data_IF_915713632086
#
_entry.id   IF_915713632086
#
_cell.length_a   1.000
_cell.length_b   1.000
_cell.length_c   1.000
_cell.angle_alpha   90.00
_cell.angle_beta   90.00
_cell.angle_gamma   90.00
#
_symmetry.space_group_name_H-M   'P 1'
#
loop_
_entity.id
_entity.type
_entity.pdbx_description
1 polymer ?
#
# COMPACT_ATOMS: atom_id res chain seq x y z
N UNK A 1 -30.14 -13.40 39.95
CA UNK A 1 -29.35 -12.19 40.07
C UNK A 1 -29.12 -11.26 39.01
N UNK A 2 -30.53 -10.63 38.77
CA UNK A 2 -31.41 -9.66 37.81
C UNK A 2 -31.80 -8.20 38.55
N UNK A 3 -30.93 -7.96 39.73
CA UNK A 3 -32.20 -7.21 40.56
C UNK A 3 -31.19 -6.09 40.97
N UNK A 4 -29.96 -5.97 41.02
CA UNK A 4 -28.30 -5.45 41.33
C UNK A 4 -28.07 -4.37 40.19
N UNK A 5 -27.54 -4.79 39.03
CA UNK A 5 -27.15 -3.78 38.21
C UNK A 5 -28.08 -2.21 37.97
N UNK A 6 -29.33 -1.79 37.99
CA UNK A 6 -29.84 -0.84 38.03
C UNK A 6 -30.09 -0.05 38.86
N UNK A 7 -29.25 -0.09 39.97
CA UNK A 7 -28.65 0.67 41.48
C UNK A 7 -27.73 1.88 41.55
N UNK A 8 -26.23 0.97 40.12
CA UNK A 8 -25.49 2.32 39.96
C UNK A 8 -25.04 2.84 39.28
N UNK A 9 -26.67 2.70 38.10
CA UNK A 9 -26.50 3.76 37.10
C UNK A 9 -27.56 5.23 37.70
N UNK A 10 -27.95 5.41 38.58
CA UNK A 10 -28.87 6.63 39.00
C UNK A 10 -27.48 7.37 39.84
N UNK A 11 -26.15 7.27 40.38
CA UNK A 11 -25.60 7.27 41.26
C UNK A 11 -24.12 8.69 40.61
N UNK A 12 -23.81 8.40 39.12
CA UNK A 12 -23.23 9.17 38.11
C UNK A 12 -23.50 9.90 37.34
N UNK A 13 -25.35 10.00 37.09
CA UNK A 13 -26.16 10.90 36.03
C UNK A 13 -26.14 12.52 37.40
N UNK A 14 -25.56 12.24 38.97
CA UNK A 14 -25.80 13.43 39.53
C UNK A 14 -24.70 14.72 39.81
N UNK A 15 -23.73 14.60 39.43
CA UNK A 15 -22.84 15.27 39.60
C UNK A 15 -22.33 16.05 38.43
N UNK A 16 -22.96 16.45 37.25
CA UNK A 16 -23.17 17.41 36.11
C UNK A 16 -23.69 18.60 35.61
N UNK A 17 -24.60 18.85 36.56
CA UNK A 17 -26.19 19.42 36.01
C UNK A 17 -25.88 20.57 37.10
N UNK A 18 -25.30 21.05 38.25
CA UNK A 18 -25.03 21.85 39.21
C UNK A 18 -24.48 23.09 38.78
N UNK A 19 -23.87 23.36 37.73
CA UNK A 19 -22.60 24.12 37.17
C UNK A 19 -23.01 25.06 36.80
N UNK A 20 -24.52 25.25 35.83
CA UNK A 20 -24.34 26.86 34.88
C UNK A 20 -25.47 27.92 35.61
N UNK A 21 -25.03 28.84 35.37
CA UNK A 21 -25.83 30.21 36.40
C UNK A 21 -25.76 30.37 37.76
N UNK A 22 -24.58 31.42 37.79
CA UNK A 22 -25.01 32.86 38.59
C UNK A 22 -24.39 33.91 38.16
N UNK A 23 -24.64 34.99 37.80
CA UNK A 23 -24.40 36.16 37.35
C UNK A 23 -23.63 37.33 38.01
N UNK A 24 -22.81 38.30 37.36
CA UNK A 24 -22.86 39.60 37.97
C UNK A 24 -21.41 40.14 38.43
N UNK A 25 -20.99 41.37 37.82
CA UNK A 25 -20.25 41.99 37.75
C UNK A 25 -19.50 42.56 39.29
N UNK A 26 -18.73 42.76 39.63
CA UNK A 26 -17.71 44.12 39.29
C UNK A 26 -16.08 44.38 39.62
N UNK A 27 -15.13 44.63 39.26
CA UNK A 27 -14.09 45.55 39.50
C UNK A 27 -12.82 44.91 39.96
N UNK A 28 -11.81 45.60 38.94
CA UNK A 28 -10.57 45.88 39.51
C UNK A 28 -9.59 45.41 40.43
N UNK A 29 -8.61 44.76 40.10
CA UNK A 29 -7.05 45.37 40.08
C UNK A 29 -5.82 44.38 39.69
N UNK A 30 -4.81 45.19 38.58
CA UNK A 30 -3.88 45.13 38.02
C UNK A 30 -2.56 44.35 38.85
N UNK A 31 -2.01 43.50 38.09
CA UNK A 31 -0.38 43.69 37.79
C UNK A 31 0.03 43.16 37.14
N UNK A 32 1.79 43.67 36.57
CA UNK A 32 2.21 43.12 35.28
C UNK A 32 3.16 42.18 34.71
N UNK A 33 3.42 41.70 34.22
CA UNK A 33 4.59 40.70 33.59
C UNK A 33 4.52 40.12 32.23
N UNK A 34 5.15 40.83 31.39
CA UNK A 34 5.83 40.87 30.24
C UNK A 34 5.95 39.60 29.85
N UNK A 35 5.80 38.75 28.33
CA UNK A 35 6.60 37.37 27.50
C UNK A 35 7.02 38.47 26.30
N UNK A 36 8.24 38.12 26.47
CA UNK A 36 9.47 38.42 25.31
C UNK A 36 9.14 37.75 24.16
N UNK A 37 8.50 38.04 22.42
CA UNK A 37 8.86 37.32 21.60
C UNK A 37 10.19 37.39 20.92
N UNK A 38 11.00 36.48 20.99
CA UNK A 38 12.14 36.64 20.07
C UNK A 38 12.04 37.19 18.57
N UNK A 39 12.72 38.45 18.26
CA UNK A 39 12.76 39.05 17.04
C UNK A 39 13.83 39.54 16.72
N UNK A 40 14.62 38.51 14.93
CA UNK A 40 15.68 38.46 14.57
C UNK A 40 16.59 39.83 14.68
N UNK A 41 17.23 40.08 14.65
CA UNK A 41 18.39 41.05 14.65
C UNK A 41 18.52 41.94 13.06
N UNK A 42 18.09 41.20 12.19
CA UNK A 42 17.86 41.42 10.69
C UNK A 42 17.16 42.52 9.91
N UNK A 43 15.73 41.95 10.79
CA UNK A 43 14.17 42.81 10.92
C UNK A 43 13.96 44.31 11.72
N UNK A 44 14.57 45.15 11.19
CA UNK A 44 13.54 46.22 11.86
C UNK A 44 12.04 46.58 11.27
N UNK A 45 11.04 46.56 12.69
CA UNK A 45 9.82 46.53 12.60
C UNK A 45 9.97 47.96 11.79
N UNK A 46 8.37 47.54 11.44
CA UNK A 46 8.10 48.86 10.32
C UNK A 46 7.27 50.20 11.62
N UNK A 47 8.36 51.21 11.31
CA UNK A 47 7.71 52.23 12.38
C UNK A 47 6.52 52.98 11.80
N UNK A 48 5.54 52.95 12.11
CA UNK A 48 4.33 53.96 12.05
C UNK A 48 4.93 55.00 11.87
N UNK A 49 4.83 55.47 10.36
CA UNK A 49 5.19 56.80 9.92
C UNK A 49 4.06 58.21 10.27
N UNK A 50 3.77 58.26 11.30
CA UNK A 50 2.53 59.45 11.87
C UNK A 50 3.46 60.21 12.85
N UNK A 51 4.64 61.62 12.58
CA UNK A 51 4.66 62.57 13.05
C UNK A 51 6.24 62.92 12.39
N UNK A 52 6.02 64.04 11.37
CA UNK A 52 6.87 64.59 11.13
C UNK A 52 6.30 66.22 11.31
N UNK A 53 6.82 67.18 12.21
CA UNK A 53 6.14 68.35 11.58
C UNK A 53 6.73 69.20 10.34
N UNK A 54 6.01 69.61 9.74
CA UNK A 54 6.55 71.08 8.97
C UNK A 54 7.72 70.77 7.53
N UNK A 55 6.97 70.48 6.75
CA UNK A 55 7.08 70.58 4.79
C UNK A 55 5.79 70.91 4.73
N UNK A 56 5.51 72.12 3.80
CA UNK A 56 4.38 72.75 3.38
C UNK A 56 4.71 72.38 1.63
N UNK A 57 4.03 72.05 0.77
CA UNK A 57 4.11 71.59 -0.74
C UNK A 57 3.90 70.33 -0.94
N UNK A 58 3.35 69.58 -0.84
CA UNK A 58 3.03 68.18 -1.41
C UNK A 58 1.55 67.60 -1.86
N UNK A 59 0.65 68.66 -2.11
CA UNK A 59 -0.84 68.79 -1.44
C UNK A 59 -1.99 68.24 -2.79
N UNK A 60 -1.05 67.39 -3.71
CA UNK A 60 -2.92 66.81 -4.22
C UNK A 60 -2.16 65.81 -4.89
N UNK A 61 -0.84 65.18 -5.04
CA UNK A 61 -0.66 63.76 -6.25
C UNK A 61 -0.52 62.65 -4.45
N UNK A 62 -0.20 63.15 -3.19
CA UNK A 62 -0.22 62.24 -2.62
C UNK A 62 -1.25 61.86 -1.76
N UNK A 63 -2.09 62.73 -1.61
CA UNK A 63 -3.13 62.70 -1.67
C UNK A 63 -4.51 62.48 -2.30
N UNK A 64 -4.32 61.69 -3.32
CA UNK A 64 -5.24 61.23 -4.52
C UNK A 64 -4.34 59.77 -3.74
N UNK A 65 -3.06 59.02 -4.16
CA UNK A 65 -2.55 57.94 -3.67
C UNK A 65 -3.45 57.56 -3.06
N UNK A 66 -3.20 58.17 -1.29
CA UNK A 66 -3.92 57.86 -0.35
C UNK A 66 -4.93 57.34 -0.21
N UNK A 67 -6.09 58.20 -1.06
CA UNK A 67 -7.50 57.86 -1.55
C UNK A 67 -7.55 56.64 -2.14
N UNK A 68 -6.96 56.38 -3.22
CA UNK A 68 -6.82 55.21 -3.58
C UNK A 68 -6.49 53.71 -3.07
N UNK A 69 -5.44 53.66 -1.81
CA UNK A 69 -5.32 52.83 -1.20
C UNK A 69 -5.81 52.81 -0.13
N UNK A 70 -6.76 53.49 0.60
CA UNK A 70 -7.57 53.59 1.78
C UNK A 70 -9.34 53.04 1.01
N UNK A 71 -9.34 52.87 -0.23
CA UNK A 71 -10.85 52.06 -0.62
C UNK A 71 -10.61 50.63 -0.42
N UNK A 72 -11.64 50.20 0.69
CA UNK A 72 -11.61 48.67 0.79
C UNK A 72 -11.53 48.09 -1.11
N UNK A 73 -11.18 47.19 -1.09
CA UNK A 73 -11.35 46.68 -2.53
C UNK A 73 -12.61 46.33 -2.83
N UNK A 74 -13.53 46.23 -3.93
CA UNK A 74 -14.79 45.92 -4.05
C UNK A 74 -14.45 45.27 -5.75
N UNK A 75 -15.21 43.68 -5.38
CA UNK A 75 -15.05 43.29 -6.89
C UNK A 75 -15.80 43.84 -7.91
N UNK A 76 -15.04 44.23 -9.09
CA UNK A 76 -15.87 44.72 -10.40
C UNK A 76 -17.43 44.16 -10.67
N UNK A 77 -17.03 43.02 -10.57
CA UNK A 77 -18.42 42.38 -10.51
C UNK A 77 -19.88 42.16 -9.89
N UNK A 78 -20.98 42.88 -9.80
CA UNK A 78 -22.36 42.53 -9.23
C UNK A 78 -22.36 41.12 -9.32
N UNK A 79 -22.72 39.92 -8.07
CA UNK A 79 -22.64 38.89 -8.36
C UNK A 79 -21.81 37.74 -8.11
N UNK A 80 -20.42 38.20 -7.78
CA UNK A 80 -18.96 37.05 -8.35
C UNK A 80 -19.34 36.33 -6.58
N UNK A 81 -20.20 35.08 -7.14
CA UNK A 81 -19.57 34.35 -6.13
C UNK A 81 -18.57 33.16 -6.17
N UNK A 82 -17.02 33.91 -6.19
CA UNK A 82 -16.07 33.21 -6.48
C UNK A 82 -16.26 31.62 -5.53
N UNK A 83 -16.17 30.81 -6.82
CA UNK A 83 -16.32 29.45 -6.53
C UNK A 83 -14.74 29.27 -5.06
N UNK A 84 -15.40 28.34 -4.31
CA UNK A 84 -13.97 27.87 -2.98
C UNK A 84 -13.31 27.11 -4.10
N UNK A 85 -12.26 27.48 -4.75
CA UNK A 85 -11.69 26.75 -5.62
C UNK A 85 -10.31 27.30 -5.36
N UNK A 86 -9.76 27.68 -4.49
CA UNK A 86 -8.35 27.35 -4.63
C UNK A 86 -7.28 27.93 -5.14
N UNK A 87 -7.91 29.35 -5.54
CA UNK A 87 -6.79 29.96 -6.75
C UNK A 87 -6.70 31.22 -5.99
N UNK A 88 -5.21 31.19 -5.08
CA UNK A 88 -4.59 32.62 -5.01
C UNK A 88 -3.70 33.11 -5.97
N UNK A 89 -3.02 33.93 -5.89
CA UNK A 89 -2.52 34.91 -6.55
C UNK A 89 -0.77 34.49 -6.48
N UNK A 90 -0.26 33.61 -7.76
CA UNK A 90 0.71 32.60 -7.81
C UNK A 90 0.56 31.85 -8.92
N UNK A 91 0.80 32.11 -9.99
CA UNK A 91 0.33 31.32 -11.16
C UNK A 91 1.48 30.35 -10.87
N UNK A 92 1.55 29.08 -11.53
CA UNK A 92 2.16 27.99 -11.01
C UNK A 92 2.69 28.31 -12.50
N UNK A 93 3.53 28.61 -13.08
CA UNK A 93 4.41 28.20 -13.89
C UNK A 93 4.28 27.05 -14.77
N UNK A 94 3.35 27.29 -15.96
CA UNK A 94 3.09 26.21 -16.68
C UNK A 94 4.62 25.65 -17.48
N UNK A 95 5.59 25.44 -16.99
CA UNK A 95 6.86 24.78 -18.13
C UNK A 95 8.15 24.78 -17.11
N UNK A 96 8.06 25.37 -15.90
CA UNK A 96 9.21 24.78 -14.82
C UNK A 96 9.21 23.52 -14.33
N UNK A 97 10.16 22.91 -14.55
CA UNK A 97 10.05 21.57 -14.25
C UNK A 97 10.32 21.06 -12.64
N UNK A 98 9.35 20.76 -12.12
CA UNK A 98 9.13 20.98 -10.84
C UNK A 98 8.45 19.32 -10.22
N UNK A 99 8.33 19.07 -8.87
CA UNK A 99 7.94 18.24 -8.23
C UNK A 99 6.41 18.46 -8.46
N UNK A 100 5.34 17.71 -8.53
CA UNK A 100 3.78 17.47 -8.69
C UNK A 100 3.24 18.50 -7.77
N UNK A 101 3.51 17.44 -6.23
CA UNK A 101 3.44 18.10 -5.18
C UNK A 101 4.24 18.69 -4.69
N UNK A 102 4.08 19.70 -3.24
CA UNK A 102 5.22 20.07 -2.64
C UNK A 102 5.62 19.44 -1.86
N UNK A 103 7.44 19.48 -1.69
CA UNK A 103 8.22 18.14 -1.07
C UNK A 103 8.10 18.80 0.78
N UNK A 104 7.94 20.35 0.75
CA UNK A 104 7.93 20.92 2.21
C UNK A 104 6.52 20.98 2.81
N UNK A 105 5.70 20.34 2.52
CA UNK A 105 4.10 20.59 2.70
C UNK A 105 4.04 20.24 4.02
N UNK A 106 3.60 20.41 5.08
CA UNK A 106 3.17 19.52 6.44
C UNK A 106 3.02 18.38 5.97
N UNK A 107 3.24 16.75 7.01
CA UNK A 107 3.33 15.73 6.65
C UNK A 107 3.84 15.16 5.11
N UNK A 108 3.92 15.58 4.48
CA UNK A 108 4.52 15.43 2.99
C UNK A 108 5.36 13.68 2.94
N UNK A 109 5.00 13.15 2.67
CA UNK A 109 5.52 11.82 2.12
C UNK A 109 6.39 11.77 0.85
N UNK A 110 7.83 12.15 1.11
CA UNK A 110 9.28 12.22 0.25
C UNK A 110 9.39 10.60 -0.50
N UNK A 111 9.16 10.54 -1.37
CA UNK A 111 10.12 9.19 -1.67
C UNK A 111 11.05 9.31 -2.14
N UNK A 112 11.75 10.71 -2.50
CA UNK A 112 12.96 10.92 -3.33
C UNK A 112 13.09 12.43 -3.20
N UNK A 113 14.16 12.74 -2.67
CA UNK A 113 14.51 13.86 -2.85
C UNK A 113 16.46 13.81 -3.33
N UNK A 114 16.41 15.00 -4.37
CA UNK A 114 17.77 15.33 -5.43
C UNK A 114 19.02 15.12 -4.51
N UNK A 115 20.10 14.80 -5.30
CA UNK A 115 21.20 14.68 -4.42
C UNK A 115 21.57 16.77 -4.17
N UNK A 116 21.74 16.67 -3.15
CA UNK A 116 22.75 18.56 -2.62
C UNK A 116 23.95 18.91 -3.58
N UNK A 117 23.23 19.23 -4.78
CA UNK A 117 24.50 20.05 -5.59
C UNK A 117 25.02 21.19 -5.25
N UNK A 118 26.09 21.11 -5.51
CA UNK A 118 27.14 22.72 -5.30
C UNK A 118 26.22 23.86 -5.78
N UNK A 119 26.48 24.71 -5.60
CA UNK A 119 25.77 26.46 -6.07
C UNK A 119 26.32 26.26 -7.43
N UNK A 120 27.80 26.35 -7.60
CA UNK A 120 28.17 26.15 -8.86
C UNK A 120 27.85 25.42 -9.66
N UNK A 121 27.90 23.86 -9.59
CA UNK A 121 26.81 22.71 -10.40
C UNK A 121 25.67 23.03 -10.68
N UNK A 122 24.99 23.21 -10.31
CA UNK A 122 23.61 23.67 -10.43
C UNK A 122 23.44 24.82 -11.37
N UNK A 123 23.96 25.70 -11.13
CA UNK A 123 24.12 27.09 -12.15
C UNK A 123 24.99 26.70 -13.92
N UNK A 124 26.44 25.22 -13.74
CA UNK A 124 26.41 24.87 -15.09
C UNK A 124 25.55 23.44 -15.62
N UNK A 125 25.06 22.99 -14.51
CA UNK A 125 23.76 21.82 -14.72
C UNK A 125 22.51 22.32 -15.99
N UNK A 126 21.62 21.53 -16.62
CA UNK A 126 20.65 22.11 -17.67
C UNK A 126 19.63 21.44 -16.91
N UNK A 127 18.65 22.70 -16.11
CA UNK A 127 17.34 22.74 -15.20
C UNK A 127 16.78 21.80 -16.14
N UNK A 128 16.64 21.57 -17.35
CA UNK A 128 15.95 20.51 -17.50
C UNK A 128 15.55 19.34 -17.67
N UNK A 129 17.14 18.69 -17.18
CA UNK A 129 17.34 17.73 -16.86
C UNK A 129 17.85 17.36 -15.60
N UNK A 130 17.55 18.24 -14.66
CA UNK A 130 18.01 17.72 -12.96
C UNK A 130 16.87 16.72 -13.09
N UNK A 131 17.25 16.58 -11.65
CA UNK A 131 15.94 15.18 -10.62
C UNK A 131 15.17 16.32 -9.96
N UNK A 132 13.80 15.77 -10.45
CA UNK A 132 12.65 16.38 -9.10
C UNK A 132 12.68 15.14 -8.07
N UNK A 133 12.11 16.23 -7.02
CA UNK A 133 11.45 15.16 -5.74
C UNK A 133 10.17 14.72 -6.35
N UNK A 134 10.24 13.35 -6.08
CA UNK A 134 8.95 12.58 -5.70
C UNK A 134 8.12 12.61 -4.14
N UNK A 135 7.07 13.01 -4.46
CA UNK A 135 5.91 13.39 -3.36
C UNK A 135 4.95 12.87 -3.42
N UNK A 136 4.55 11.99 -2.63
CA UNK A 136 3.10 11.22 -2.77
C UNK A 136 1.98 12.32 -2.82
N UNK A 137 0.82 11.81 -3.31
CA UNK A 137 0.12 13.13 -3.60
C UNK A 137 -0.83 12.96 -2.27
N UNK A 138 -0.96 13.90 -1.42
CA UNK A 138 -1.41 14.68 -0.12
C UNK A 138 -2.95 14.14 -0.14
N UNK A 139 -3.63 13.62 -1.00
CA UNK A 139 -4.95 12.92 -0.78
C UNK A 139 -4.78 11.68 -0.32
N UNK A 140 -3.73 10.71 -0.72
CA UNK A 140 -3.14 9.84 0.16
C UNK A 140 -2.11 10.02 0.69
N UNK A 141 -1.33 10.49 1.05
CA UNK A 141 -0.51 11.00 2.36
C UNK A 141 -1.14 11.16 3.40
N UNK A 142 -2.16 11.97 3.58
CA UNK A 142 -2.79 12.50 4.85
C UNK A 142 -3.34 10.98 5.59
N UNK A 143 -4.28 9.86 4.87
CA UNK A 143 -4.77 8.81 5.40
C UNK A 143 -3.74 7.56 5.40
N UNK A 144 -2.16 8.10 5.17
CA UNK A 144 -1.46 7.00 5.07
C UNK A 144 -1.01 6.32 6.65
N UNK A 145 -1.10 5.53 7.68
CA UNK A 145 -0.35 4.85 9.01
C UNK A 145 0.82 5.07 8.55
N UNK A 146 2.18 5.49 9.48
CA UNK A 146 2.91 4.91 9.58
C UNK A 146 3.94 4.22 8.65
N UNK A 147 3.61 2.77 9.36
CA UNK A 147 3.68 1.59 8.95
C UNK A 147 3.20 1.51 7.34
N UNK A 148 2.37 2.15 6.96
CA UNK A 148 1.94 2.00 5.45
C UNK A 148 3.18 3.33 4.50
N UNK A 149 3.15 4.28 4.92
CA UNK A 149 4.03 5.46 4.82
C UNK A 149 5.78 4.32 4.72
N UNK A 150 5.96 4.01 5.20
CA UNK A 150 7.43 3.10 5.55
C UNK A 150 7.13 1.94 4.07
N UNK A 151 6.26 1.23 3.84
CA UNK A 151 6.37 0.26 2.89
C UNK A 151 5.38 1.18 1.68
N UNK A 152 5.39 2.06 1.86
CA UNK A 152 4.95 2.67 0.26
C UNK A 152 6.50 3.21 -0.40
N UNK A 153 7.29 3.47 0.55
CA UNK A 153 8.74 3.74 0.34
C UNK A 153 9.99 2.93 -0.20
N UNK A 154 9.35 1.77 1.10
CA UNK A 154 9.80 0.21 0.23
C UNK A 154 9.76 -0.07 -0.83
N UNK A 155 8.64 -0.09 -1.42
CA UNK A 155 7.81 -0.61 -2.47
C UNK A 155 8.41 0.25 -3.69
N UNK A 156 8.70 1.57 -3.59
CA UNK A 156 9.03 2.64 -4.11
C UNK A 156 10.78 2.10 -4.75
N UNK A 157 11.28 1.86 -3.63
CA UNK A 157 12.48 2.09 -3.70
C UNK A 157 13.48 0.97 -4.18
N UNK A 158 12.24 -0.43 -4.30
CA UNK A 158 12.68 -1.61 -4.78
C UNK A 158 12.37 -1.85 -6.24
N UNK A 159 11.01 -1.24 -6.33
CA UNK A 159 11.05 -0.68 -8.05
C UNK A 159 11.43 0.19 -8.97
N UNK A 160 12.10 1.37 -8.74
CA UNK A 160 12.73 2.05 -9.05
C UNK A 160 14.11 1.21 -9.25
N UNK A 161 14.29 0.11 -8.65
CA UNK A 161 15.71 -0.33 -8.70
C UNK A 161 17.33 0.32 -7.96
N UNK A 162 16.97 1.65 -6.94
CA UNK A 162 17.58 1.86 -5.60
C UNK A 162 17.61 0.99 -4.37
N UNK A 163 17.10 -0.22 -4.10
CA UNK A 163 17.18 -0.65 -3.23
C UNK A 163 18.49 -2.13 -3.65
N UNK A 164 18.34 -2.40 -4.73
CA UNK A 164 18.84 -3.51 -5.45
C UNK A 164 19.55 -3.25 -7.12
N UNK A 165 20.58 -2.75 -7.24
CA UNK A 165 20.47 -2.42 -8.65
C UNK A 165 20.41 -2.89 -9.49
N UNK A 166 19.37 -2.75 -10.33
CA UNK A 166 19.66 -3.79 -11.95
C UNK A 166 18.05 -4.60 -11.28
N UNK A 167 17.43 -4.49 -10.42
CA UNK A 167 16.48 -5.58 -10.03
C UNK A 167 14.99 -3.84 -9.78
N UNK A 168 13.71 -4.81 -9.86
CA UNK A 168 12.63 -4.07 -10.17
C UNK A 168 11.48 -4.43 -9.50
N UNK A 169 11.58 -5.06 -8.59
CA UNK A 169 11.09 -6.38 -7.94
C UNK A 169 11.10 -5.88 -6.58
N UNK A 170 9.88 -6.16 -6.08
CA UNK A 170 9.26 -6.34 -4.52
C UNK A 170 8.41 -7.66 -4.14
N UNK A 171 7.99 -8.08 -2.61
CA UNK A 171 7.52 -8.73 -1.89
C UNK A 171 6.70 -8.21 -1.15
N UNK A 172 5.62 -7.94 -0.49
CA UNK A 172 4.89 -7.39 0.05
C UNK A 172 4.58 -8.29 1.29
N UNK A 173 4.92 -9.02 2.04
CA UNK A 173 4.46 -10.11 2.88
C UNK A 173 3.77 -9.62 4.39
N UNK A 174 3.22 -8.30 4.40
CA UNK A 174 2.64 -7.99 5.36
C UNK A 174 1.29 -8.95 6.01
N UNK A 175 0.67 -9.22 7.17
CA UNK A 175 -0.01 -9.69 7.74
C UNK A 175 -1.39 -8.96 7.37
N UNK A 176 -2.58 -10.06 6.92
CA UNK A 176 -4.01 -9.51 6.46
C UNK A 176 -4.13 -8.15 7.54
N UNK A 177 -4.82 -7.52 6.87
CA UNK A 177 -5.50 -5.96 7.69
C UNK A 177 -4.47 -4.93 7.83
N UNK A 178 -3.38 -4.93 7.61
CA UNK A 178 -2.69 -3.87 7.37
C UNK A 178 -2.52 -2.89 6.37
N UNK A 179 -3.37 -2.79 5.63
CA UNK A 179 -3.93 -2.06 4.05
C UNK A 179 -2.84 -2.33 2.91
N UNK A 180 -2.54 -3.41 2.52
CA UNK A 180 -1.65 -3.49 1.48
C UNK A 180 -2.53 -2.99 0.52
N UNK A 181 -3.51 -3.10 -0.02
CA UNK A 181 -4.16 -2.27 -0.97
C UNK A 181 -4.08 -0.94 -1.19
N UNK A 182 -4.18 -0.29 -0.23
CA UNK A 182 -3.88 1.24 0.02
C UNK A 182 -2.49 1.59 -0.70
N UNK A 183 -1.24 1.11 -0.01
CA UNK A 183 0.09 0.75 -0.36
C UNK A 183 0.56 0.74 -1.74
N UNK A 184 -0.30 -0.62 -1.93
CA UNK A 184 0.00 -0.44 -3.54
C UNK A 184 -1.06 0.35 -4.69
N UNK A 185 -1.92 0.90 -4.29
CA UNK A 185 -2.41 2.11 -5.23
C UNK A 185 -1.86 3.27 -4.98
N UNK A 186 -1.36 3.65 -3.84
CA UNK A 186 0.03 4.68 -3.72
C UNK A 186 0.70 4.65 -4.58
N UNK A 187 1.63 3.58 -4.28
CA UNK A 187 2.50 2.88 -5.56
C UNK A 187 2.30 3.38 -7.05
N UNK A 188 1.09 2.98 -7.01
CA UNK A 188 0.41 2.88 -8.56
C UNK A 188 0.37 4.10 -9.17
N UNK A 189 -0.13 5.00 -8.30
CA UNK A 189 -0.54 6.28 -8.65
C UNK A 189 0.72 7.10 -8.89
N UNK A 190 1.59 7.31 -7.77
CA UNK A 190 3.08 7.68 -8.11
C UNK A 190 3.51 7.20 -9.04
N UNK A 191 3.49 6.33 -9.78
CA UNK A 191 4.51 5.81 -11.04
C UNK A 191 3.74 6.15 -12.15
N UNK A 192 1.89 6.41 -11.88
CA UNK A 192 1.51 6.91 -12.90
C UNK A 192 1.66 8.32 -13.31
N UNK A 193 1.95 9.04 -12.44
CA UNK A 193 2.22 10.80 -12.64
C UNK A 193 3.49 11.14 -12.32
N UNK A 194 4.59 10.86 -11.56
CA UNK A 194 5.94 10.88 -11.06
C UNK A 194 7.14 9.89 -11.49
N UNK A 195 7.89 10.70 -11.89
CA UNK A 195 9.48 9.72 -11.78
C UNK A 195 10.20 10.84 -11.58
N UNK A 196 11.31 10.60 -11.38
CA UNK A 196 12.80 12.05 -11.14
C UNK A 196 12.62 12.60 -12.46
N UNK A 197 12.21 12.39 -13.42
CA UNK A 197 12.49 13.20 -14.35
C UNK A 197 11.36 13.91 -14.96
N UNK A 198 10.06 14.34 -13.73
CA UNK A 198 8.93 15.20 -14.16
C UNK A 198 8.02 14.63 -14.81
N UNK A 199 8.02 13.58 -15.50
CA UNK A 199 7.26 12.41 -15.99
C UNK A 199 6.65 11.48 -15.63
N UNK A 200 5.05 10.46 -15.92
CA UNK A 200 5.11 9.45 -15.78
C UNK A 200 6.26 8.41 -15.36
N UNK A 201 6.91 7.37 -14.43
CA UNK A 201 7.27 6.62 -14.56
C UNK A 201 7.18 4.86 -15.45
N UNK A 202 5.56 5.01 -15.26
CA UNK A 202 4.97 3.67 -15.91
C UNK A 202 3.51 4.95 -16.73
N UNK A 203 2.69 4.16 -17.90
CA UNK A 203 2.01 4.30 -18.62
C UNK A 203 1.10 3.41 -18.31
N UNK A 204 1.19 2.36 -17.80
CA UNK A 204 0.19 1.55 -17.32
C UNK A 204 0.28 0.04 -16.44
N UNK A 205 -0.16 0.23 -15.44
CA UNK A 205 -0.42 -1.08 -14.25
C UNK A 205 -1.52 -2.04 -14.72
N UNK A 206 -0.71 -3.42 -14.42
CA UNK A 206 -1.97 -4.74 -14.52
C UNK A 206 -1.69 -4.86 -12.86
N UNK A 207 -3.19 -5.46 -12.18
CA UNK A 207 -3.43 -6.12 -10.68
C UNK A 207 -3.88 -7.29 -11.53
N UNK A 208 -3.62 -8.22 -10.60
CA UNK A 208 -3.48 -9.38 -10.91
C UNK A 208 -4.07 -9.80 -9.62
N UNK A 209 -5.15 -10.46 -9.59
CA UNK A 209 -6.26 -10.85 -7.94
C UNK A 209 -6.80 -11.94 -8.43
N UNK A 210 -6.64 -13.07 -7.34
CA UNK A 210 -8.44 -13.56 -7.11
C UNK A 210 -9.96 -13.19 -7.81
N UNK A 211 -10.63 -14.00 -9.15
CA UNK A 211 -11.83 -13.34 -9.06
C UNK A 211 -12.47 -12.68 -8.47
N UNK A 212 -12.47 -13.28 -7.16
CA UNK A 212 -13.41 -12.38 -5.84
C UNK A 212 -12.88 -11.15 -5.28
N UNK A 213 -11.83 -11.16 -5.62
CA UNK A 213 -11.04 -9.70 -5.27
C UNK A 213 -11.34 -8.70 -6.73
N UNK A 214 -11.22 -8.72 -7.63
CA UNK A 214 -10.95 -8.39 -9.07
C UNK A 214 -11.98 -6.91 -8.60
N UNK A 215 -13.12 -7.19 -8.21
CA UNK A 215 -14.24 -6.42 -8.19
C UNK A 215 -13.94 -5.28 -6.90
N UNK A 216 -13.93 -5.91 -5.89
CA UNK A 216 -12.65 -5.44 -4.40
C UNK A 216 -11.53 -4.15 -4.99
N UNK A 217 -10.75 -4.60 -6.09
CA UNK A 217 -10.11 -3.88 -6.18
C UNK A 217 -10.55 -2.37 -6.56
N UNK A 218 -11.39 -2.71 -7.71
CA UNK A 218 -11.97 -1.51 -8.23
C UNK A 218 -12.82 -0.84 -7.68
N UNK A 219 -13.12 -1.31 -6.48
CA UNK A 219 -13.92 -0.33 -5.76
C UNK A 219 -12.59 0.37 -4.83
N UNK A 220 -11.79 -0.02 -4.59
CA UNK A 220 -10.95 0.35 -3.83
C UNK A 220 -10.07 1.84 -4.83
N UNK A 221 -9.77 1.41 -6.20
CA UNK A 221 -9.30 2.49 -6.59
C UNK A 221 -10.11 3.66 -6.83
N UNK A 222 -11.21 3.51 -6.73
CA UNK A 222 -12.58 4.36 -6.67
C UNK A 222 -12.53 5.40 -5.35
N UNK A 223 -12.99 4.54 -4.50
CA UNK A 223 -13.23 5.23 -3.32
C UNK A 223 -11.43 6.18 -2.77
N UNK A 224 -10.20 5.28 -3.39
CA UNK A 224 -9.11 6.50 -2.86
C UNK A 224 -8.63 7.19 -3.57
N UNK A 225 -8.65 7.22 -4.96
CA UNK A 225 -8.45 8.01 -5.86
C UNK A 225 -9.44 9.26 -6.73
N UNK A 226 -10.75 8.56 -6.21
CA UNK A 226 -12.07 9.49 -6.90
C UNK A 226 -12.12 9.03 -8.31
N UNK A 227 -13.12 10.03 -8.73
CA UNK A 227 -12.79 10.41 -10.19
C UNK A 227 -11.75 10.43 -11.21
N UNK A 228 -10.29 10.51 -10.62
CA UNK A 228 -9.22 11.19 -11.03
C UNK A 228 -8.72 9.69 -12.19
N UNK A 229 -8.97 8.69 -12.34
CA UNK A 229 -8.54 7.64 -12.49
C UNK A 229 -9.49 6.55 -13.05
N UNK A 230 -9.99 6.22 -14.36
CA UNK A 230 -10.94 4.75 -14.52
C UNK A 230 -10.30 3.63 -14.91
N UNK A 231 -9.88 2.95 -13.68
CA UNK A 231 -9.74 1.74 -13.99
C UNK A 231 -10.79 0.77 -14.65
N UNK A 232 -10.34 -0.39 -15.61
CA UNK A 232 -10.93 -1.43 -16.31
C UNK A 232 -11.23 -2.31 -14.99
N UNK A 233 -11.96 -3.32 -14.90
CA UNK A 233 -11.87 -4.65 -14.36
C UNK A 233 -12.53 -5.70 -15.36
N UNK A 234 -11.91 -6.90 -15.20
CA UNK A 234 -12.26 -7.58 -15.78
C UNK A 234 -12.55 -8.95 -15.40
N UNK A 235 -13.29 -9.47 -14.86
CA UNK A 235 -14.13 -10.33 -13.98
C UNK A 235 -14.80 -11.40 -15.11
N UNK A 236 -14.56 -12.55 -16.01
CA UNK A 236 -15.77 -13.03 -16.88
C UNK A 236 -16.39 -12.36 -18.09
N UNK A 237 -16.70 -13.35 -18.73
CA UNK A 237 -16.95 -12.69 -20.47
C UNK A 237 -17.04 -13.73 -21.50
N UNK A 238 -17.63 -13.23 -22.51
CA UNK A 238 -17.03 -13.74 -23.65
C UNK A 238 -15.63 -13.74 -23.69
N UNK A 239 -15.19 -15.19 -24.34
CA UNK A 239 -13.76 -15.23 -24.97
C UNK A 239 -13.51 -13.47 -26.06
N UNK A 240 -14.52 -13.21 -26.74
CA UNK A 240 -14.23 -11.81 -27.70
C UNK A 240 -14.05 -10.49 -27.24
N UNK A 241 -15.53 -10.43 -25.84
CA UNK A 241 -15.54 -9.13 -25.53
C UNK A 241 -14.17 -8.73 -24.29
N UNK A 242 -13.98 -9.70 -23.51
CA UNK A 242 -12.40 -9.91 -22.74
C UNK A 242 -11.79 -9.65 -23.65
N UNK A 243 -10.99 -9.89 -24.97
CA UNK A 243 -10.28 -9.66 -25.85
C UNK A 243 -10.15 -8.31 -26.86
N UNK A 244 -11.50 -7.87 -26.60
CA UNK A 244 -11.58 -6.58 -27.37
C UNK A 244 -11.09 -5.68 -26.86
N UNK A 245 -11.88 -5.73 -24.96
CA UNK A 245 -11.17 -5.13 -23.78
C UNK A 245 -9.75 -5.04 -23.43
N UNK A 246 -9.03 -5.70 -23.24
CA UNK A 246 -7.70 -6.62 -23.25
C UNK A 246 -6.68 -5.80 -25.13
N UNK A 247 -7.31 -5.47 -26.61
CA UNK A 247 -6.51 -5.34 -27.18
C UNK A 247 -6.84 -3.77 -27.02
N UNK A 248 -7.82 -3.23 -26.28
CA UNK A 248 -8.16 -1.65 -26.40
C UNK A 248 -7.28 -1.12 -25.07
N UNK A 249 -6.93 -1.87 -24.03
CA UNK A 249 -6.23 -1.53 -23.00
C UNK A 249 -4.59 -1.46 -23.50
N UNK A 250 -4.39 -2.26 -24.16
CA UNK A 250 -2.80 -2.39 -24.76
C UNK A 250 -2.63 -0.98 -25.73
N UNK A 251 -3.40 -1.26 -26.86
CA UNK A 251 -3.41 -0.42 -28.08
C UNK A 251 -3.60 1.10 -27.68
N UNK A 252 -4.13 1.72 -26.05
CA UNK A 252 -4.37 3.21 -26.01
C UNK A 252 -2.11 3.29 -25.31
N UNK A 253 -1.95 4.23 -26.57
CA UNK A 253 -0.63 5.18 -26.12
C UNK A 253 -0.41 6.63 -26.09
N UNK A 254 0.42 6.99 -25.74
CA UNK A 254 0.56 8.69 -25.59
C UNK A 254 0.60 8.79 -24.11
N UNK A 255 0.62 10.22 -24.36
CA UNK A 255 0.49 11.50 -22.93
C UNK A 255 -0.58 11.32 -21.83
N UNK A 256 -1.92 10.93 -22.56
CA UNK A 256 -3.25 10.79 -22.11
C UNK A 256 -3.67 9.62 -21.80
N UNK A 257 -2.97 8.25 -20.99
CA UNK A 257 -3.99 7.08 -21.36
C UNK A 257 -5.56 6.93 -20.48
N UNK A 258 -6.58 6.65 -21.28
CA UNK A 258 -8.01 6.81 -20.13
C UNK A 258 -7.68 6.18 -19.85
N UNK A 259 -7.20 4.58 -19.52
CA UNK A 259 -7.83 3.48 -18.40
C UNK A 259 -6.40 2.95 -18.33
N UNK A 260 -5.64 3.39 -17.70
CA UNK A 260 -3.92 3.08 -17.22
C UNK A 260 -3.82 2.03 -15.92
N UNK A 261 -5.51 1.53 -15.45
CA UNK A 261 -5.08 0.63 -14.74
C UNK A 261 -6.27 -0.61 -15.27
N UNK A 262 -5.11 -1.58 -15.46
CA UNK A 262 -6.20 -2.68 -15.55
C UNK A 262 -6.35 -3.92 -14.62
N UNK A 263 -7.47 -4.60 -13.84
CA UNK A 263 -7.63 -5.48 -12.28
C UNK A 263 -8.18 -6.35 -13.54
N UNK A 264 -7.45 -7.75 -13.08
CA UNK A 264 -7.73 -9.28 -13.96
C UNK A 264 -7.76 -10.01 -13.02
N UNK A 265 -7.89 -11.05 -13.45
CA UNK A 265 -8.31 -12.54 -12.37
C UNK A 265 -7.07 -13.07 -12.99
N UNK A 266 -6.60 -14.13 -12.14
CA UNK A 266 -5.28 -15.13 -12.48
C UNK A 266 -6.20 -16.03 -13.60
N UNK A 267 -7.45 -16.56 -13.55
CA UNK A 267 -7.74 -17.53 -14.58
C UNK A 267 -7.72 -17.05 -16.02
N UNK A 268 -8.52 -15.82 -15.51
CA UNK A 268 -8.96 -14.77 -17.24
C UNK A 268 -7.07 -14.16 -17.73
N UNK A 269 -6.24 -13.95 -16.82
CA UNK A 269 -5.24 -13.36 -17.21
C UNK A 269 -4.35 -14.70 -17.99
N UNK A 270 -4.64 -15.94 -17.40
CA UNK A 270 -3.99 -17.17 -17.89
C UNK A 270 -4.07 -17.54 -19.75
N UNK A 271 -5.67 -17.33 -19.49
CA UNK A 271 -6.24 -17.64 -20.85
C UNK A 271 -6.18 -16.42 -22.21
N UNK A 272 -5.84 -15.45 -21.60
CA UNK A 272 -5.45 -14.56 -22.76
C UNK A 272 -3.83 -13.82 -22.50
N UNK A 273 -3.30 -14.74 -21.81
CA UNK A 273 -1.88 -13.76 -21.64
C UNK A 273 -1.39 -13.69 -23.02
N UNK A 274 -1.57 -14.02 -24.24
CA UNK A 274 -0.61 -13.93 -25.92
C UNK A 274 -1.26 -12.18 -26.01
N UNK A 275 -2.51 -11.74 -25.45
CA UNK A 275 -2.93 -11.05 -25.86
C UNK A 275 -1.83 -9.49 -25.24
N UNK A 276 -1.72 -9.77 -23.96
CA UNK A 276 -1.45 -9.35 -22.88
C UNK A 276 -0.11 -9.34 -23.67
N UNK A 277 0.86 -10.08 -23.61
CA UNK A 277 2.43 -10.20 -23.97
C UNK A 277 3.13 -9.76 -25.21
N UNK A 278 1.58 -9.02 -26.42
CA UNK A 278 2.14 -7.69 -27.21
C UNK A 278 2.07 -6.80 -26.74
N UNK A 279 2.04 -6.41 -25.56
CA UNK A 279 1.59 -5.06 -24.57
C UNK A 279 3.35 -4.46 -24.02
N UNK A 280 3.59 -3.36 -23.82
CA UNK A 280 4.49 -2.94 -22.70
C UNK A 280 3.99 -2.88 -21.47
N UNK A 281 3.79 -2.98 -20.37
CA UNK A 281 3.43 -2.90 -19.03
C UNK A 281 4.46 -2.48 -18.22
N UNK A 282 4.07 -1.39 -17.89
CA UNK A 282 5.54 -0.83 -16.20
C UNK A 282 5.31 -1.20 -15.28
N UNK A 283 4.11 -1.98 -14.61
CA UNK A 283 3.56 -2.68 -13.36
C UNK A 283 3.12 -3.30 -13.63
N UNK A 284 3.44 -4.91 -12.86
CA UNK A 284 2.65 -5.88 -12.00
C UNK A 284 2.45 -6.24 -11.05
N UNK A 285 1.02 -6.00 -10.67
CA UNK A 285 0.89 -6.13 -9.28
C UNK A 285 0.15 -7.56 -8.86
N UNK A 286 1.15 -8.71 -8.45
CA UNK A 286 -0.07 -9.96 -8.45
C UNK A 286 -0.30 -9.91 -6.61
N UNK A 287 -1.53 -10.63 -6.49
CA UNK A 287 -2.42 -10.33 -4.97
C UNK A 287 -2.52 -11.64 -4.38
N UNK A 288 -2.35 -11.72 -3.53
CA UNK A 288 -2.33 -13.36 -3.03
C UNK A 288 -1.20 -14.26 -4.27
N UNK A 289 0.42 -13.77 -3.68
CA UNK A 289 1.23 -13.80 -4.04
C UNK A 289 1.25 -15.77 -4.07
N UNK A 290 1.03 -15.88 -3.04
CA UNK A 290 1.21 -17.76 -2.57
C UNK A 290 0.73 -18.30 -3.82
N UNK A 291 -0.12 -18.15 -4.47
CA UNK A 291 -0.49 -19.12 -5.70
C UNK A 291 0.52 -18.87 -6.55
N UNK A 292 1.61 -18.03 -6.35
CA UNK A 292 1.94 -18.24 -7.45
C UNK A 292 3.87 -19.24 -7.08
N UNK A 293 3.32 -20.31 -5.77
CA UNK A 293 4.87 -21.03 -4.67
C UNK A 293 5.32 -21.80 -6.33
N UNK A 294 4.86 -22.12 -7.23
CA UNK A 294 5.48 -23.64 -7.75
C UNK A 294 5.56 -22.57 -9.57
N UNK A 295 6.58 -22.89 -9.43
CA UNK A 295 7.48 -22.36 -10.97
C UNK A 295 6.89 -23.01 -12.14
N UNK A 296 6.59 -24.41 -12.24
CA UNK A 296 5.74 -24.98 -13.05
C UNK A 296 4.45 -24.75 -13.10
N UNK A 297 4.00 -23.74 -12.84
CA UNK A 297 2.33 -23.25 -12.91
C UNK A 297 2.58 -22.25 -13.93
N UNK A 298 1.54 -22.62 -14.91
CA UNK A 298 1.10 -22.24 -15.96
C UNK A 298 0.91 -20.98 -15.66
N UNK A 299 0.11 -20.29 -14.53
CA UNK A 299 -0.15 -18.49 -14.41
C UNK A 299 0.90 -18.08 -14.07
N UNK A 300 2.24 -18.98 -13.63
CA UNK A 300 3.62 -18.37 -13.51
C UNK A 300 4.13 -18.43 -14.56
N UNK A 301 4.15 -18.93 -15.38
CA UNK A 301 5.01 -19.38 -16.93
C UNK A 301 3.88 -17.64 -17.30
N UNK A 302 2.76 -17.87 -17.75
CA UNK A 302 2.26 -16.46 -18.31
C UNK A 302 2.80 -15.49 -17.84
N UNK A 303 2.78 -14.74 -16.50
CA UNK A 303 3.28 -13.53 -15.79
C UNK A 303 4.89 -13.67 -15.94
N UNK A 304 5.55 -14.56 -15.69
CA UNK A 304 6.78 -14.33 -16.10
C UNK A 304 7.72 -13.79 -17.65
N UNK A 305 6.87 -14.75 -18.46
CA UNK A 305 7.09 -14.03 -19.78
C UNK A 305 6.13 -13.04 -20.22
N UNK A 306 5.46 -12.39 -19.50
CA UNK A 306 5.05 -11.19 -19.70
C UNK A 306 5.89 -9.67 -19.51
N UNK A 307 5.75 -9.20 -21.05
CA UNK A 307 7.23 -8.02 -20.81
C UNK A 307 6.44 -6.77 -19.64
N UNK A 308 6.77 -7.02 -18.36
CA UNK A 308 7.00 -6.03 -17.23
C UNK A 308 8.18 -5.66 -17.00
N UNK A 309 8.59 -4.89 -16.84
CA UNK A 309 9.85 -4.34 -15.97
C UNK A 309 9.76 -4.10 -14.27
N UNK A 310 8.51 -3.60 -13.93
CA UNK A 310 8.55 -3.91 -12.34
C UNK A 310 7.42 -4.83 -11.91
N UNK A 311 7.35 -5.66 -10.87
CA UNK A 311 7.32 -6.43 -10.25
C UNK A 311 6.90 -6.74 -8.45
N UNK A 312 5.26 -6.60 -7.95
CA UNK A 312 5.13 -6.57 -6.85
C UNK A 312 4.28 -7.63 -6.63
N UNK A 313 4.95 -8.57 -5.52
CA UNK A 313 4.42 -9.11 -4.82
C UNK A 313 3.57 -9.18 -3.53
N UNK A 314 2.51 -9.41 -3.53
CA UNK A 314 1.58 -9.09 -2.29
C UNK A 314 1.11 -10.61 -1.14
N UNK A 315 1.26 -10.65 -0.28
CA UNK A 315 0.90 -12.11 0.05
C UNK A 315 0.39 -11.66 1.44
N UNK A 316 -0.99 -12.14 2.20
CA UNK A 316 -1.26 -11.83 3.44
C UNK A 316 -0.78 -13.13 4.28
N UNK A 317 -0.63 -14.41 3.78
CA UNK A 317 -0.47 -15.31 4.45
C UNK A 317 1.43 -15.15 4.69
N UNK A 318 1.66 -16.08 5.69
CA UNK A 318 2.76 -16.41 6.11
C UNK A 318 3.73 -17.13 4.92
N UNK A 319 4.86 -17.16 3.81
CA UNK A 319 5.32 -17.98 3.16
C UNK A 319 6.04 -19.43 4.07
N UNK A 320 5.24 -20.32 3.53
CA UNK A 320 5.48 -21.82 4.03
C UNK A 320 6.79 -21.51 4.15
N UNK A 321 7.46 -22.45 5.47
CA UNK A 321 8.98 -22.65 5.55
C UNK A 321 9.20 -23.71 4.73
N UNK A 322 9.20 -23.46 3.05
CA UNK A 322 9.52 -24.54 2.14
C UNK A 322 10.67 -23.44 1.09
N UNK A 323 11.98 -23.67 1.35
CA UNK A 323 12.83 -22.79 0.79
C UNK A 323 12.56 -22.86 -0.80
N UNK A 324 12.13 -23.70 -1.18
CA UNK A 324 11.69 -23.95 -2.80
C UNK A 324 10.34 -23.00 -3.27
N UNK A 325 9.63 -22.67 -2.07
CA UNK A 325 8.45 -21.66 -2.51
C UNK A 325 9.02 -20.39 -2.48
N UNK A 326 9.89 -20.18 -1.71
CA UNK A 326 10.96 -18.71 -1.52
C UNK A 326 11.88 -18.67 -2.67
N UNK A 327 12.63 -19.63 -3.08
CA UNK A 327 13.30 -19.49 -4.33
C UNK A 327 12.24 -19.04 -5.75
N UNK A 328 11.08 -19.64 -5.96
CA UNK A 328 9.96 -19.33 -6.46
C UNK A 328 9.32 -17.82 -7.35
N UNK A 329 9.24 -17.62 -5.55
CA UNK A 329 8.78 -15.95 -5.50
C UNK A 329 9.83 -15.24 -5.71
N UNK A 330 11.27 -15.40 -5.24
CA UNK A 330 12.14 -14.39 -5.53
C UNK A 330 12.72 -14.15 -6.95
N UNK A 331 12.64 -15.12 -7.02
CA UNK A 331 12.79 -15.41 -8.60
C UNK A 331 12.14 -15.05 -9.98
N UNK A 332 10.90 -15.02 -9.51
CA UNK A 332 9.45 -14.32 -10.24
C UNK A 332 9.20 -12.73 -10.48
N UNK A 333 10.01 -12.37 -9.16
CA UNK A 333 10.24 -10.62 -8.49
C UNK A 333 11.64 -10.48 -9.45
N UNK A 334 12.66 -11.29 -8.79
CA UNK A 334 13.85 -10.47 -9.54
C UNK A 334 14.77 -12.21 -9.44
N UNK A 335 14.30 -12.19 -11.00
CA UNK A 335 15.14 -13.08 -11.64
C UNK A 335 16.81 -12.43 -11.31
N UNK A 336 17.72 -13.78 -11.09
CA UNK A 336 19.33 -13.55 -11.15
C UNK A 336 19.68 -13.05 -9.84
N UNK A 337 19.04 -12.85 -8.89
CA UNK A 337 19.69 -12.22 -7.71
C UNK A 337 20.05 -13.88 -6.43
N UNK A 338 19.38 -14.93 -6.93
CA UNK A 338 19.58 -16.30 -6.01
C UNK A 338 20.28 -17.14 -6.76
N UNK A 339 20.81 -16.74 -8.34
CA UNK A 339 21.42 -17.73 -9.62
C UNK A 339 20.21 -18.37 -10.28
N UNK A 340 20.45 -19.22 -10.27
CA UNK A 340 19.75 -21.01 -11.05
C UNK A 340 18.81 -21.56 -9.70
N UNK A 341 18.00 -22.71 -9.94
CA UNK A 341 17.16 -23.26 -8.80
C UNK A 341 18.30 -24.53 -8.75
N UNK A 342 19.18 -24.65 -9.65
CA UNK A 342 20.31 -25.71 -8.81
C UNK A 342 21.32 -25.20 -7.95
N UNK A 343 22.07 -24.11 -8.58
CA UNK A 343 22.54 -23.09 -7.26
C UNK A 343 22.22 -22.69 -6.23
N UNK A 344 21.11 -22.78 -6.37
CA UNK A 344 20.22 -22.28 -5.11
C UNK A 344 20.06 -23.21 -4.23
N UNK A 345 19.60 -24.69 -4.52
CA UNK A 345 19.76 -26.19 -4.10
C UNK A 345 20.75 -26.61 -3.21
N UNK A 346 21.88 -26.32 -4.23
CA UNK A 346 23.54 -26.77 -3.55
C UNK A 346 23.78 -25.56 -2.66
N UNK A 347 23.51 -24.45 -2.63
CA UNK A 347 23.96 -23.44 -1.99
C UNK A 347 23.41 -23.09 -0.86
N UNK A 348 21.92 -23.07 -0.89
CA UNK A 348 20.97 -22.76 0.66
C UNK A 348 20.14 -23.97 1.04
N UNK A 349 19.35 -25.00 0.14
CA UNK A 349 18.57 -25.49 0.53
C UNK A 349 18.96 -27.22 0.96
N UNK A 350 20.21 -27.70 0.45
CA UNK A 350 20.61 -29.09 0.79
C UNK A 350 21.13 -28.51 2.16
N UNK A 351 22.35 -27.64 2.67
CA UNK A 351 23.06 -27.06 3.82
C UNK A 351 22.08 -26.81 5.08
N UNK A 352 20.80 -26.04 4.63
CA UNK A 352 19.44 -25.48 5.95
C UNK A 352 18.92 -27.37 5.91
N UNK A 353 18.64 -27.88 4.90
CA UNK A 353 17.69 -29.06 5.43
C UNK A 353 18.69 -30.03 6.47
N UNK A 354 19.88 -30.14 5.83
CA UNK A 354 20.83 -31.00 6.72
C UNK A 354 20.99 -30.49 8.33
N UNK A 355 21.47 -29.44 8.32
CA UNK A 355 21.30 -28.79 9.35
C UNK A 355 19.91 -28.83 10.22
N UNK A 356 18.82 -29.03 9.52
CA UNK A 356 17.55 -29.23 10.50
C UNK A 356 17.00 -30.01 10.64
N UNK A 357 18.37 -31.55 10.06
CA UNK A 357 17.24 -32.78 10.57
C UNK A 357 17.79 -33.36 11.66
N UNK A 358 17.10 -33.98 12.59
CA UNK A 358 17.34 -34.64 14.36
C UNK A 358 18.55 -34.80 14.44
N UNK A 359 18.91 -35.93 13.64
CA UNK A 359 20.42 -36.30 13.77
C UNK A 359 21.82 -35.58 13.29
N UNK A 360 21.27 -34.46 12.92
CA UNK A 360 22.34 -33.37 12.53
C UNK A 360 23.59 -33.34 13.31
N UNK A 361 24.69 -33.75 13.09
CA UNK A 361 26.42 -33.11 13.52
C UNK A 361 25.86 -31.44 14.15
N UNK A 362 26.64 -31.00 15.38
CA UNK A 362 26.90 -29.65 15.46
C UNK A 362 27.56 -28.51 14.14
N UNK A 363 28.05 -29.05 13.50
CA UNK A 363 28.86 -28.60 12.18
C UNK A 363 27.82 -28.60 11.39
N UNK A 364 26.93 -29.51 11.17
CA UNK A 364 26.13 -29.36 9.82
C UNK A 364 24.51 -28.02 10.52
N UNK A 365 24.72 -27.85 11.67
CA UNK A 365 23.52 -27.21 12.28
C UNK A 365 24.27 -25.49 12.20
N UNK A 366 25.49 -25.51 12.42
CA UNK A 366 26.13 -24.49 12.09
C UNK A 366 26.18 -23.54 10.81
N UNK A 367 26.51 -24.72 10.09
CA UNK A 367 26.99 -23.97 8.69
C UNK A 367 25.01 -24.20 8.01
N UNK A 368 23.91 -25.17 8.28
CA UNK A 368 22.54 -25.00 8.07
C UNK A 368 22.32 -23.40 8.50
N UNK A 369 22.41 -23.04 9.91
CA UNK A 369 22.17 -21.29 10.42
C UNK A 369 22.76 -20.42 10.01
N UNK A 370 24.08 -20.56 9.48
CA UNK A 370 24.51 -19.57 8.37
C UNK A 370 24.37 -19.64 7.18
N UNK A 371 23.84 -20.39 6.47
CA UNK A 371 23.18 -20.18 4.68
C UNK A 371 21.87 -19.45 5.34
N UNK A 372 21.37 -19.90 6.15
CA UNK A 372 19.40 -19.15 6.27
C UNK A 372 20.06 -17.95 6.60
N UNK A 373 20.80 -17.79 7.17
CA UNK A 373 21.25 -16.00 7.77
C UNK A 373 21.49 -15.40 6.26
N UNK A 374 22.56 -15.89 5.60
CA UNK A 374 22.86 -15.30 4.30
C UNK A 374 21.48 -15.29 3.48
N UNK A 375 20.84 -16.36 3.47
CA UNK A 375 19.65 -16.00 2.62
C UNK A 375 19.08 -14.77 3.19
N UNK A 376 18.26 -14.98 4.13
CA UNK A 376 17.44 -13.86 4.86
C UNK A 376 17.98 -12.64 4.39
N UNK A 377 19.36 -12.58 4.68
CA UNK A 377 19.64 -11.12 4.18
C UNK A 377 19.57 -10.68 3.23
N UNK A 378 20.02 -11.41 1.94
CA UNK A 378 19.68 -11.14 0.81
C UNK A 378 17.61 -11.13 0.63
N UNK A 379 17.51 -11.57 0.69
CA UNK A 379 15.97 -11.87 0.55
C UNK A 379 14.99 -10.58 1.23
N UNK A 380 15.34 -9.89 2.61
CA UNK A 380 14.97 -9.10 3.47
C UNK A 380 15.50 -7.38 2.80
N UNK A 381 16.44 -7.82 1.27
CA UNK A 381 16.64 -6.64 0.59
C UNK A 381 15.47 -5.79 -0.30
N UNK A 382 14.69 -7.47 -0.73
CA UNK A 382 14.05 -6.85 -1.39
C UNK A 382 11.79 -7.46 -1.11
N UNK A 383 12.34 -8.15 0.37
CA UNK A 383 10.80 -8.47 1.11
C UNK A 383 10.91 -7.44 2.22
N UNK A 384 9.41 -7.27 2.37
CA UNK A 384 8.51 -6.66 3.85
C UNK A 384 7.80 -7.36 4.39
N UNK A 385 8.06 -7.24 5.60
CA UNK A 385 7.05 -8.21 6.48
C UNK A 385 6.93 -7.81 7.47
N UNK A 386 5.22 -7.55 8.42
CA UNK A 386 4.95 -6.86 9.42
C UNK A 386 3.98 -7.67 9.89
N UNK A 387 4.19 -7.88 11.63
CA UNK A 387 2.64 -8.47 11.95
C UNK A 387 2.16 -7.12 12.58
N UNK A 388 0.53 -7.78 12.75
CA UNK A 388 -0.59 -7.02 13.12
C UNK A 388 -0.65 -6.55 14.56
N UNK A 389 0.80 -7.08 15.52
CA UNK A 389 0.96 -6.02 16.46
C UNK A 389 0.95 -4.41 16.69
N UNK A 390 1.79 -4.20 15.28
CA UNK A 390 1.97 -2.97 15.08
C UNK A 390 0.34 -1.75 15.17
N UNK A 391 -0.68 -2.84 14.58
CA UNK A 391 -1.82 -1.92 14.92
C UNK A 391 -2.57 -2.00 16.24
N UNK A 392 -1.90 -2.63 17.43
CA UNK A 392 -2.30 -2.78 18.90
C UNK A 392 -1.89 -0.85 19.83
N UNK A 393 -1.16 -0.39 18.89
CA UNK A 393 -0.81 0.76 19.11
C UNK A 393 -2.15 2.30 19.00
N UNK A 394 -3.30 1.63 17.77
CA UNK A 394 -4.15 2.36 17.38
C UNK A 394 -5.62 2.06 17.47
N UNK A 395 -5.67 0.54 17.20
CA UNK A 395 -6.67 -0.44 17.32
C UNK A 395 -7.46 -0.77 19.12
N UNK A 396 -8.33 -1.24 19.35
CA UNK A 396 -8.48 -1.70 20.73
C UNK A 396 -8.29 -3.52 20.21
N UNK A 397 -7.97 -3.66 21.82
CA UNK A 397 -7.66 -4.90 22.11
C UNK A 397 -8.07 -6.14 21.31
N UNK A 398 -7.67 -6.75 20.46
CA UNK A 398 -7.76 -7.99 20.01
C UNK A 398 -8.22 -9.37 20.73
N UNK A 399 -9.39 -10.33 21.46
CA UNK A 399 -8.89 -10.79 22.67
C UNK A 399 -9.75 -11.94 21.22
N UNK A 400 -8.98 -12.78 21.06
CA UNK A 400 -8.83 -14.61 21.01
C UNK A 400 -9.21 -15.24 21.29
N UNK A 401 -10.46 -16.16 21.37
CA UNK A 401 -11.35 -17.00 22.02
C UNK A 401 -11.43 -18.06 21.08
N UNK A 402 -10.69 -19.13 21.42
CA UNK A 402 -10.57 -20.13 20.74
C UNK A 402 -11.80 -21.40 21.26
N UNK A 403 -13.14 -21.32 21.69
CA UNK A 403 -13.90 -22.61 23.05
C UNK A 403 -13.70 -23.40 22.35
N UNK A 404 -13.29 -24.77 23.33
CA UNK A 404 -13.14 -26.14 22.83
C UNK A 404 -15.08 -26.34 22.73
N UNK A 405 -14.93 -26.78 21.09
CA UNK A 405 -16.24 -27.65 21.03
C UNK A 405 -15.98 -28.51 20.94
N UNK A 406 -16.99 -29.15 22.28
CA UNK A 406 -16.98 -30.52 22.71
C UNK A 406 -18.10 -31.27 21.54
N UNK A 407 -18.23 -32.00 21.18
CA UNK A 407 -18.70 -33.07 19.96
C UNK A 407 -20.03 -33.74 20.95
N UNK A 408 -21.14 -33.30 20.81
CA UNK A 408 -22.35 -34.00 21.13
C UNK A 408 -22.55 -35.12 20.39
N UNK A 409 -23.06 -36.29 21.39
CA UNK A 409 -22.53 -37.61 21.44
C UNK A 409 -23.04 -38.48 20.37
N UNK A 410 -24.05 -37.57 19.44
CA UNK A 410 -24.40 -37.83 18.00
C UNK A 410 -23.27 -37.90 16.94
N UNK A 411 -22.54 -37.07 17.35
CA UNK A 411 -21.12 -36.47 16.44
C UNK A 411 -20.27 -37.71 16.72
N UNK A 412 -20.25 -38.09 17.70
CA UNK A 412 -19.08 -38.85 18.22
C UNK A 412 -19.45 -40.73 18.09
N UNK A 413 -20.57 -41.16 17.92
CA UNK A 413 -20.54 -42.08 16.87
C UNK A 413 -19.76 -42.38 16.13
N UNK A 414 -19.27 -43.71 16.05
CA UNK A 414 -18.34 -43.91 14.27
C UNK A 414 -19.42 -43.88 13.56
N UNK A 415 -19.54 -43.83 12.86
CA UNK A 415 -20.51 -44.35 11.44
C UNK A 415 -19.75 -45.99 11.43
N UNK A 416 -20.33 -47.00 11.78
CA UNK A 416 -19.93 -48.28 11.93
C UNK A 416 -19.48 -48.84 11.04
N UNK A 417 -20.52 -48.09 9.42
CA UNK A 417 -19.79 -48.60 8.08
C UNK A 417 -18.60 -48.24 7.98
N UNK A 418 -17.32 -47.74 8.38
CA UNK A 418 -16.51 -47.54 7.88
C UNK A 418 -15.10 -48.51 9.05
N UNK A 419 -15.83 -49.81 9.68
CA UNK A 419 -14.95 -50.63 9.89
C UNK A 419 -14.25 -51.47 9.41
N UNK A 420 -14.90 -51.55 8.18
CA UNK A 420 -14.40 -52.44 7.16
C UNK A 420 -13.19 -51.63 5.87
N UNK A 421 -12.82 -50.35 6.46
CA UNK A 421 -11.38 -49.74 5.54
C UNK A 421 -10.75 -50.33 6.37
N UNK A 422 -10.42 -50.91 7.32
CA UNK A 422 -8.97 -51.57 8.13
C UNK A 422 -8.58 -52.86 6.99
N UNK A 423 -9.41 -53.38 6.58
CA UNK A 423 -8.73 -54.57 5.81
C UNK A 423 -8.38 -54.23 4.72
N UNK A 424 -8.35 -53.41 4.16
CA UNK A 424 -7.78 -52.68 2.83
C UNK A 424 -6.69 -52.24 2.71
N UNK A 425 -6.01 -52.31 4.11
CA UNK A 425 -4.19 -52.30 3.83
C UNK A 425 -3.57 -53.08 3.60
N UNK A 426 -4.47 -54.02 2.48
CA UNK A 426 -3.80 -55.39 1.82
C UNK A 426 -3.44 -55.36 0.48
N UNK A 427 -4.49 -54.15 -0.32
CA UNK A 427 -4.34 -53.75 -1.44
C UNK A 427 -3.33 -52.55 -1.71
N UNK A 428 -1.78 -52.82 -1.34
CA UNK A 428 -0.90 -51.91 -1.57
C UNK A 428 -0.48 -52.37 -3.60
N UNK A 429 -1.35 -51.70 -4.15
CA UNK A 429 -0.31 -51.55 -5.91
C UNK A 429 -0.99 -50.62 -6.66
N UNK A 430 -2.62 -50.25 -6.45
CA UNK A 430 -3.02 -49.06 -7.75
C UNK A 430 -3.74 -47.95 -7.05
N UNK A 431 -2.75 -46.64 -7.56
CA UNK A 431 -3.34 -45.75 -7.69
C UNK A 431 -2.94 -44.65 -6.71
N UNK A 432 -1.55 -43.66 -6.46
CA UNK A 432 -1.42 -43.39 -5.50
C UNK A 432 -2.56 -41.88 -5.60
N UNK A 433 -3.20 -41.59 -6.43
CA UNK A 433 -4.26 -40.21 -6.84
C UNK A 433 -5.27 -40.66 -6.27
N UNK A 434 -6.15 -42.28 -6.08
CA UNK A 434 -7.37 -42.16 -5.21
C UNK A 434 -7.22 -42.45 -4.03
N UNK A 435 -6.31 -42.75 -3.51
CA UNK A 435 -6.27 -42.41 -2.11
C UNK A 435 -5.57 -41.12 -1.37
N UNK A 436 -5.39 -39.99 -2.46
CA UNK A 436 -5.46 -38.72 -1.59
C UNK A 436 -6.89 -38.21 -2.37
N UNK A 437 -7.70 -38.11 -3.27
CA UNK A 437 -8.83 -37.63 -3.20
C UNK A 437 -9.75 -38.39 -2.03
N UNK A 438 -9.40 -39.81 -1.53
CA UNK A 438 -10.62 -40.95 -0.72
C UNK A 438 -10.33 -39.69 0.70
N UNK A 439 -8.69 -39.21 1.10
CA UNK A 439 -8.79 -38.57 2.02
C UNK A 439 -9.33 -37.42 2.71
N UNK A 440 -8.89 -36.56 0.96
CA UNK A 440 -9.60 -35.21 0.91
C UNK A 440 -11.24 -35.32 1.23
N UNK A 441 -12.22 -36.30 0.75
CA UNK A 441 -13.42 -36.51 0.61
C UNK A 441 -13.54 -37.20 2.32
N UNK A 442 -12.59 -37.73 3.05
CA UNK A 442 -13.35 -37.98 4.55
C UNK A 442 -12.97 -36.99 5.24
N UNK A 443 -12.00 -36.04 4.66
CA UNK A 443 -11.59 -34.49 5.39
C UNK A 443 -12.65 -33.67 5.40
N UNK A 444 -13.46 -33.49 4.46
CA UNK A 444 -14.55 -32.99 3.54
C UNK A 444 -15.78 -33.12 4.74
N UNK A 445 -16.04 -34.70 4.62
CA UNK A 445 -17.26 -35.12 5.45
C UNK A 445 -17.09 -34.84 6.99
N UNK A 446 -15.80 -35.00 7.60
CA UNK A 446 -15.61 -34.71 9.09
C UNK A 446 -15.89 -33.04 9.64
N UNK A 447 -15.58 -32.82 8.20
CA UNK A 447 -15.57 -30.95 8.54
C UNK A 447 -17.18 -30.57 8.51
N UNK A 448 -17.81 -31.17 7.25
CA UNK A 448 -19.20 -31.07 7.46
C UNK A 448 -20.49 -31.43 8.73
N UNK A 449 -19.82 -32.74 9.19
CA UNK A 449 -20.14 -32.89 10.61
C UNK A 449 -20.27 -32.15 11.58
N UNK A 450 -19.31 -31.38 11.66
CA UNK A 450 -18.69 -30.40 12.61
C UNK A 450 -19.51 -29.49 12.69
N UNK A 451 -19.67 -28.84 11.34
CA UNK A 451 -20.45 -27.60 10.60
C UNK A 451 -21.78 -28.01 11.06
N UNK A 452 -22.92 -29.25 11.30
CA UNK A 452 -24.01 -29.51 11.93
C UNK A 452 -24.51 -29.81 10.52
N UNK A 453 -24.40 -29.80 8.91
CA UNK A 453 -25.02 -29.75 8.35
C UNK A 453 -25.88 -31.33 7.86
N UNK A 454 -27.27 -30.76 7.97
CA UNK A 454 -28.25 -32.18 7.79
C UNK A 454 -27.72 -32.23 6.47
N UNK A 455 -27.65 -33.88 6.70
CA UNK A 455 -27.64 -34.48 4.81
C UNK A 455 -28.86 -35.27 4.91
N UNK A 456 -29.92 -34.24 3.87
CA UNK A 456 -30.89 -35.51 3.33
C UNK A 456 -30.46 -36.52 2.86
N UNK A 457 -30.95 -37.70 3.03
CA UNK A 457 -30.77 -38.59 2.46
C UNK A 457 -31.27 -38.67 0.46
#
# INVERSE_FOLDING_TARGET
AFHDFTLCLSRLTKSVTDCLNFSFQEKRRKVDGMRESHISPYRKPLTQLNNWPGCMEADRHESFIRSILSKPFKIPIPNYTGSLGSKALGLKHAGVRKSLHDPFAEDALVLYEPPTLSAHDLIKADKEKLPVHVVVDPVLGKVLRPHQREGVKFLWDCVTGRRIPGSYGCIMADEMGLGKTLQCITLMWTLLRQSLNAKPEINKAIVVSPSSLVRNWYNEVGKWLGGRISPVAIDGGSKEDIDKQLVNFISQHGLKVATPILIISYETFRLHADVLHRGKVGLVICDEGHRLKNADNQTYQALHSMNAQRRVLISGTPIQNDLLEYFSLVHFVNAGILGTAQEFKKRFELPILKGRDADASNRDREEGEEKLKELISIVNRCLIRRTSDILSKYLPVKIEQVPPTINNQLQSTPVTGTGELKSLKSLKKLAQSSLMEFYLDSQRFKSQICLGQRFYN
#
